data_IF_443598182804
#
_entry.id   IF_443598182804
#
_cell.length_a   1.000
_cell.length_b   1.000
_cell.length_c   1.000
_cell.angle_alpha   90.00
_cell.angle_beta   90.00
_cell.angle_gamma   90.00
#
_symmetry.space_group_name_H-M   'P 1'
#
loop_
_entity.id
_entity.type
_entity.pdbx_description
1 polymer ?
#
# COMPACT_ATOMS: atom_id res chain seq x y z
N UNK A 1 -15.49 0.62 19.25
CA UNK A 1 -15.56 -0.09 17.93
C UNK A 1 -14.61 -1.44 18.29
N UNK A 2 -14.92 -2.77 18.36
CA UNK A 2 -14.45 -3.73 17.94
C UNK A 2 -12.89 -3.68 16.79
N UNK A 3 -11.98 -3.69 18.26
CA UNK A 3 -10.20 -3.98 17.14
C UNK A 3 -10.52 -4.79 16.27
N UNK A 4 -9.68 -5.09 14.75
CA UNK A 4 -10.17 -5.55 13.53
C UNK A 4 -8.97 -6.86 14.05
N UNK A 5 -8.39 -6.97 14.57
CA UNK A 5 -7.40 -8.17 14.99
C UNK A 5 -7.39 -8.37 16.38
N UNK A 6 -7.29 -9.56 17.36
CA UNK A 6 -7.54 -9.93 18.27
C UNK A 6 -5.83 -9.65 18.46
N UNK A 7 -5.33 -10.01 19.99
CA UNK A 7 -4.14 -9.78 20.71
C UNK A 7 -3.02 -10.27 19.71
N UNK A 8 -3.45 -11.89 19.71
CA UNK A 8 -2.55 -13.04 18.97
C UNK A 8 -1.82 -12.80 17.39
N UNK A 9 -3.20 -11.76 16.57
CA UNK A 9 -3.18 -11.76 15.18
C UNK A 9 -2.15 -10.46 15.30
N UNK A 10 -2.01 -9.45 15.99
CA UNK A 10 -1.14 -8.29 16.48
C UNK A 10 0.20 -9.06 16.71
N UNK A 11 0.31 -9.83 17.86
CA UNK A 11 1.76 -10.44 18.83
C UNK A 11 2.20 -11.12 17.13
N UNK A 12 1.26 -12.18 16.78
CA UNK A 12 2.49 -12.91 15.43
C UNK A 12 2.96 -11.84 14.62
N UNK A 13 2.28 -11.03 13.90
CA UNK A 13 2.79 -9.76 12.79
C UNK A 13 3.71 -8.93 13.29
N UNK A 14 3.43 -8.73 14.63
CA UNK A 14 4.65 -7.82 15.07
C UNK A 14 6.40 -8.87 15.51
N UNK A 15 6.04 -10.19 15.68
CA UNK A 15 7.29 -10.88 15.39
C UNK A 15 8.34 -10.77 13.96
N UNK A 16 7.13 -10.98 13.17
CA UNK A 16 7.66 -11.63 11.31
C UNK A 16 8.33 -10.08 11.08
N UNK A 17 7.20 -8.78 11.29
CA UNK A 17 7.78 -7.54 11.15
C UNK A 17 9.35 -7.41 12.15
N UNK A 18 9.40 -7.87 12.91
CA UNK A 18 10.68 -7.39 13.67
C UNK A 18 12.39 -8.94 13.08
N UNK A 19 11.52 -9.37 12.39
CA UNK A 19 12.89 -10.00 11.50
C UNK A 19 13.89 -9.70 10.52
N UNK A 20 13.92 -10.69 9.71
CA UNK A 20 14.29 -9.57 8.56
C UNK A 20 13.33 -9.26 7.22
N UNK A 21 14.15 -8.17 6.84
CA UNK A 21 13.31 -7.40 6.27
C UNK A 21 14.65 -6.93 5.36
N UNK A 22 14.73 -7.17 4.05
CA UNK A 22 15.37 -6.92 2.79
C UNK A 22 15.07 -6.21 1.76
N UNK A 23 15.91 -5.67 0.78
CA UNK A 23 15.20 -4.88 -0.59
C UNK A 23 16.04 -5.63 -1.32
N UNK A 24 15.31 -6.34 -2.47
CA UNK A 24 15.22 -7.27 -3.52
C UNK A 24 15.97 -7.01 -4.49
N UNK A 25 14.98 -5.98 -5.96
CA UNK A 25 15.07 -5.38 -6.44
C UNK A 25 13.94 -4.33 -7.06
N UNK A 26 14.67 -3.53 -8.20
CA UNK A 26 13.80 -2.72 -8.81
C UNK A 26 13.37 -3.40 -10.03
N UNK A 27 11.74 -3.29 -10.61
CA UNK A 27 11.54 -3.59 -11.43
C UNK A 27 10.94 -2.28 -12.40
N UNK A 28 11.45 -1.93 -13.47
CA UNK A 28 10.78 -0.71 -14.63
C UNK A 28 9.99 -1.79 -15.52
N UNK A 29 10.51 -2.55 -15.67
CA UNK A 29 9.24 -3.02 -16.47
C UNK A 29 9.06 -4.84 -16.12
N UNK A 30 8.06 -5.44 -16.96
CA UNK A 30 7.69 -6.47 -16.15
C UNK A 30 8.61 -7.42 -16.74
N UNK A 31 9.69 -7.80 -17.14
CA UNK A 31 10.59 -8.82 -17.11
C UNK A 31 11.47 -8.72 -16.09
N UNK A 32 11.44 -7.50 -15.37
CA UNK A 32 12.39 -7.28 -14.29
C UNK A 32 11.74 -7.81 -12.68
N UNK A 33 10.47 -8.73 -13.23
CA UNK A 33 9.50 -8.92 -12.06
C UNK A 33 10.55 -10.21 -11.49
N UNK A 34 10.65 -10.37 -9.99
CA UNK A 34 10.76 -11.45 -9.16
C UNK A 34 9.92 -12.89 -9.80
N UNK A 35 10.46 -13.86 -9.62
CA UNK A 35 9.43 -15.16 -9.53
C UNK A 35 8.60 -15.08 -8.26
N UNK A 36 6.90 -15.51 -8.81
CA UNK A 36 5.90 -15.70 -7.99
C UNK A 36 6.09 -16.67 -7.15
N UNK A 37 7.00 -17.08 -6.35
CA UNK A 37 7.26 -18.03 -5.49
C UNK A 37 6.77 -18.11 -4.16
N UNK A 38 6.47 -16.81 -3.73
CA UNK A 38 5.78 -16.23 -2.83
C UNK A 38 4.44 -15.28 -2.33
N UNK A 39 3.64 -15.16 -1.82
CA UNK A 39 2.52 -14.32 -1.88
C UNK A 39 2.97 -12.58 -1.93
N UNK A 40 2.16 -11.96 -2.24
CA UNK A 40 2.45 -10.07 -2.03
C UNK A 40 1.90 -9.33 -2.00
N UNK A 41 1.93 -8.70 -1.50
CA UNK A 41 1.05 -7.14 -0.87
C UNK A 41 1.86 -6.30 -1.47
N UNK A 42 1.10 -5.10 -2.36
CA UNK A 42 1.39 -4.53 -2.69
C UNK A 42 0.86 -2.69 -2.06
N UNK A 43 1.54 -1.86 -2.25
CA UNK A 43 1.50 -0.36 -1.25
C UNK A 43 1.55 0.69 -2.52
N UNK A 44 -0.05 1.01 -3.10
CA UNK A 44 -0.62 2.26 -3.64
C UNK A 44 -0.68 3.36 -3.18
N UNK A 45 -0.42 4.45 -3.83
CA UNK A 45 -0.54 5.69 -3.21
C UNK A 45 -0.11 6.74 -4.28
N UNK A 46 -0.59 8.00 -3.96
CA UNK A 46 -0.31 9.44 -4.69
C UNK A 46 1.15 9.79 -4.43
N UNK A 47 1.86 10.16 -5.03
CA UNK A 47 2.97 11.26 -4.79
C UNK A 47 2.60 12.20 -3.45
N UNK A 48 3.82 12.11 -2.28
CA UNK A 48 3.97 12.69 -1.08
C UNK A 48 2.31 11.97 -0.08
N UNK A 49 1.94 10.88 -0.22
CA UNK A 49 0.91 10.48 0.24
C UNK A 49 1.35 9.81 1.87
N UNK A 50 2.78 9.95 1.89
CA UNK A 50 3.44 8.95 2.83
C UNK A 50 3.81 7.86 3.16
N UNK A 51 3.69 6.93 1.82
CA UNK A 51 4.09 5.60 1.46
C UNK A 51 5.48 4.97 1.98
N UNK A 52 6.55 5.53 1.57
CA UNK A 52 7.99 5.40 2.29
C UNK A 52 7.73 5.34 3.08
N UNK A 53 7.50 6.41 3.93
CA UNK A 53 7.35 6.46 5.57
C UNK A 53 6.50 5.69 6.03
N UNK A 54 5.62 4.97 5.84
CA UNK A 54 4.76 4.49 6.05
C UNK A 54 5.14 2.35 6.13
N UNK A 55 5.58 2.66 4.86
CA UNK A 55 6.95 1.34 4.54
C UNK A 55 8.09 0.92 5.65
N UNK A 56 8.51 2.36 6.19
CA UNK A 56 9.87 2.11 7.04
C UNK A 56 9.03 2.70 8.33
N UNK A 57 7.82 3.12 8.73
CA UNK A 57 7.35 2.37 10.24
C UNK A 57 6.44 0.97 9.96
N UNK A 58 6.20 0.62 8.96
CA UNK A 58 5.71 -0.41 9.48
C UNK A 58 7.10 -1.92 9.59
N UNK A 59 7.74 -1.61 8.82
CA UNK A 59 9.35 -2.56 8.97
C UNK A 59 9.99 -2.39 9.97
N UNK A 60 10.07 -1.16 10.60
CA UNK A 60 10.69 -0.63 11.72
C UNK A 60 12.50 -0.42 11.46
N UNK A 61 11.76 0.42 10.05
CA UNK A 61 13.66 0.33 9.51
C UNK A 61 13.68 1.78 8.74
N UNK A 62 14.34 2.63 9.14
CA UNK A 62 14.75 4.11 8.86
C UNK A 62 14.76 4.62 7.63
N UNK A 63 15.43 3.70 6.32
CA UNK A 63 15.68 3.55 5.08
C UNK A 63 15.46 2.35 4.46
N UNK A 64 14.41 1.19 4.40
CA UNK A 64 13.70 0.50 3.69
C UNK A 64 13.47 0.96 2.47
N UNK A 65 12.39 2.12 2.32
CA UNK A 65 11.84 2.45 1.48
C UNK A 65 12.53 3.96 0.92
N UNK A 66 13.21 4.57 0.11
CA UNK A 66 13.92 5.26 -0.13
C UNK A 66 12.62 6.60 -0.14
N UNK A 67 12.44 7.83 0.71
CA UNK A 67 11.61 9.32 0.73
C UNK A 67 12.42 9.70 -0.66
N UNK A 68 12.65 9.79 -1.90
CA UNK A 68 12.68 10.78 -2.74
C UNK A 68 12.05 11.60 -2.87
N UNK A 69 12.31 12.87 -2.86
CA UNK A 69 11.35 14.04 -2.90
C UNK A 69 11.48 14.70 -4.32
N UNK A 70 11.87 13.90 -5.13
CA UNK A 70 12.50 14.28 -6.47
C UNK A 70 11.55 13.91 -7.38
N UNK A 71 10.76 14.85 -8.19
CA UNK A 71 9.25 13.92 -9.00
C UNK A 71 10.20 13.97 -10.45
N UNK A 72 9.50 12.48 -10.88
CA UNK A 72 10.15 12.18 -12.09
C UNK A 72 11.03 11.36 -12.20
N UNK A 73 11.89 10.72 -11.34
CA UNK A 73 12.30 9.83 -11.27
C UNK A 73 11.68 8.23 -12.11
N UNK A 74 12.41 7.81 -12.02
CA UNK A 74 12.10 6.49 -12.97
C UNK A 74 10.66 5.68 -11.83
N UNK A 75 9.55 5.46 -12.82
CA UNK A 75 8.77 4.71 -11.71
C UNK A 75 8.82 2.99 -11.77
N UNK A 76 9.84 2.50 -10.66
CA UNK A 76 9.92 1.19 -10.66
C UNK A 76 8.85 0.79 -9.21
N UNK A 77 8.45 -0.76 -10.20
CA UNK A 77 8.18 -1.11 -8.78
C UNK A 77 9.48 -1.50 -8.13
N UNK A 78 9.34 -1.31 -6.56
CA UNK A 78 10.44 -2.09 -5.45
C UNK A 78 9.91 -3.14 -4.54
N UNK A 79 10.80 -4.39 -4.59
CA UNK A 79 10.37 -5.68 -4.18
C UNK A 79 11.15 -5.35 -2.86
N UNK A 80 10.49 -6.21 -1.61
CA UNK A 80 11.19 -6.56 -0.37
C UNK A 80 10.37 -7.70 0.00
N UNK A 81 11.88 -8.75 0.38
CA UNK A 81 11.72 -9.96 0.74
C UNK A 81 11.52 -9.76 2.29
N UNK A 82 10.98 -10.59 2.98
CA UNK A 82 10.31 -10.29 4.07
C UNK A 82 10.52 -12.09 4.85
N UNK A 83 11.30 -11.87 5.62
CA UNK A 83 11.48 -13.70 6.71
C UNK A 83 12.91 -14.25 5.94
N UNK A 84 13.72 -14.73 7.21
CA UNK A 84 14.19 -15.93 6.72
C UNK A 84 14.22 -16.97 7.21
N UNK A 85 13.81 -18.24 6.48
CA UNK A 85 13.25 -18.41 5.33
C UNK A 85 12.35 -17.44 4.78
N UNK A 86 12.26 -17.13 3.46
CA UNK A 86 11.31 -16.00 2.66
C UNK A 86 10.31 -16.29 2.86
N UNK A 87 9.17 -15.77 3.44
CA UNK A 87 8.13 -15.72 4.00
C UNK A 87 6.80 -14.98 2.48
N UNK A 88 7.27 -13.68 2.52
CA UNK A 88 5.96 -13.19 1.63
C UNK A 88 6.78 -11.94 1.28
N UNK A 89 6.47 -11.28 0.05
CA UNK A 89 7.11 -9.94 -0.30
C UNK A 89 6.06 -8.51 0.07
N UNK A 90 6.86 -7.69 0.27
CA UNK A 90 6.55 -6.03 -0.03
C UNK A 90 6.65 -5.86 -1.24
N UNK A 91 5.70 -4.70 -2.15
CA UNK A 91 5.47 -4.44 -3.60
C UNK A 91 5.66 -2.84 -3.40
N UNK A 92 6.46 -2.03 -3.26
CA UNK A 92 5.85 -0.38 -3.22
C UNK A 92 6.12 -0.32 -4.95
N UNK A 93 4.72 -0.03 -5.03
CA UNK A 93 4.65 0.79 -6.56
C UNK A 93 4.50 2.37 -6.54
N UNK A 94 5.22 2.44 -7.54
CA UNK A 94 5.41 3.93 -7.94
C UNK A 94 4.77 4.95 -8.02
N UNK A 95 4.39 5.93 -7.18
CA UNK A 95 3.35 6.96 -7.27
C UNK A 95 2.83 7.32 -8.27
N UNK A 96 2.02 7.98 -8.17
CA UNK A 96 0.76 8.43 -8.80
C UNK A 96 0.13 9.87 -8.81
N UNK A 97 -0.56 10.43 -9.73
CA UNK A 97 -1.08 11.96 -9.38
C UNK A 97 -0.06 12.81 -9.54
N UNK A 98 1.05 12.66 -10.68
CA UNK A 98 1.87 13.55 -10.71
C UNK A 98 1.34 14.85 -11.49
N UNK A 99 0.90 16.03 -11.11
CA UNK A 99 0.19 16.78 -11.49
C UNK A 99 0.63 17.30 -13.03
N UNK A 100 2.10 17.23 -13.06
CA UNK A 100 2.97 18.09 -13.85
C UNK A 100 4.20 17.02 -14.87
N UNK A 101 3.64 15.57 -14.31
CA UNK A 101 4.34 14.97 -15.33
C UNK A 101 3.88 14.60 -16.94
N UNK A 102 5.06 14.31 -17.98
CA UNK A 102 4.73 14.52 -18.94
C UNK A 102 3.69 12.84 -19.60
N UNK A 103 2.82 13.38 -20.53
CA UNK A 103 1.56 12.41 -20.82
C UNK A 103 2.22 11.07 -20.53
N UNK A 104 3.57 10.74 -22.04
CA UNK A 104 4.14 9.60 -22.32
C UNK A 104 4.73 8.55 -20.86
N UNK A 105 5.17 9.83 -19.79
CA UNK A 105 5.49 8.81 -18.38
C UNK A 105 4.12 8.48 -18.11
N UNK A 106 3.10 8.88 -17.82
CA UNK A 106 1.78 9.01 -17.22
C UNK A 106 1.43 7.52 -18.27
N UNK A 107 1.21 7.36 -19.31
CA UNK A 107 0.99 5.88 -20.18
C UNK A 107 1.30 5.18 -19.85
N UNK A 108 3.47 5.08 -19.95
CA UNK A 108 4.15 4.26 -19.60
C UNK A 108 3.54 3.45 -18.44
N UNK A 109 3.51 4.05 -17.37
CA UNK A 109 3.44 4.18 -15.81
C UNK A 109 1.67 3.41 -15.58
N UNK A 110 0.84 3.77 -16.31
CA UNK A 110 -0.56 2.90 -16.58
C UNK A 110 -0.13 1.69 -17.31
N UNK A 111 0.68 1.39 -18.11
CA UNK A 111 0.65 0.12 -18.65
C UNK A 111 1.34 -0.82 -17.74
N UNK A 112 2.13 -0.43 -17.39
CA UNK A 112 3.07 -1.27 -16.15
C UNK A 112 2.39 -1.52 -15.02
N UNK A 113 1.44 -0.76 -14.40
CA UNK A 113 0.91 -1.04 -12.99
C UNK A 113 -0.94 -2.17 -13.92
N UNK A 114 -0.98 -1.58 -14.79
CA UNK A 114 -2.23 -2.74 -15.41
C UNK A 114 -2.03 -3.84 -15.62
N UNK A 115 -0.76 -3.84 -16.34
CA UNK A 115 -0.12 -5.81 -16.41
C UNK A 115 0.50 -6.07 -15.03
N UNK A 116 0.97 -5.32 -14.58
CA UNK A 116 1.45 -6.11 -13.13
C UNK A 116 0.32 -6.53 -12.08
N UNK A 117 -0.95 -5.59 -12.47
CA UNK A 117 -2.20 -6.08 -11.34
C UNK A 117 -2.95 -6.82 -11.90
N UNK A 118 -2.85 -7.30 -13.64
CA UNK A 118 -3.55 -8.26 -14.13
C UNK A 118 -2.82 -9.43 -14.32
N UNK A 119 -1.66 -9.56 -14.32
CA UNK A 119 -0.85 -10.62 -14.31
C UNK A 119 0.12 -11.56 -13.10
N UNK A 120 -0.04 -10.68 -12.24
CA UNK A 120 0.79 -10.84 -11.13
C UNK A 120 -0.09 -11.71 -9.81
N UNK A 121 -0.37 -13.27 -10.30
CA UNK A 121 -0.97 -14.24 -9.64
C UNK A 121 -0.43 -13.92 -7.95
N UNK A 122 0.77 -13.88 -7.42
CA UNK A 122 1.26 -14.08 -6.02
C UNK A 122 0.44 -12.70 -5.64
N UNK A 123 0.59 -11.58 -6.36
CA UNK A 123 -0.25 -10.59 -5.26
C UNK A 123 -1.74 -10.54 -4.82
N UNK A 124 -1.68 -10.88 -3.26
CA UNK A 124 -3.31 -11.24 -2.58
C UNK A 124 -3.86 -9.85 -2.32
N UNK A 125 -3.28 -8.85 -2.20
CA UNK A 125 -4.01 -7.18 -1.86
C UNK A 125 -2.91 -6.35 -2.09
N UNK A 126 -3.52 -5.19 -2.61
CA UNK A 126 -3.25 -4.03 -2.68
C UNK A 126 -3.35 -2.77 -1.18
N UNK A 127 -3.00 -2.37 -0.79
CA UNK A 127 -3.19 -1.82 0.11
C UNK A 127 -3.07 -0.24 -0.56
N UNK A 128 -4.40 0.84 -0.28
CA UNK A 128 -4.22 2.05 -0.86
C UNK A 128 -4.34 2.76 -0.25
N UNK A 129 -3.08 3.94 -0.41
CA UNK A 129 -2.93 4.73 0.85
C UNK A 129 -3.58 6.22 0.15
N UNK A 130 -4.34 6.58 1.32
CA UNK A 130 -5.20 7.87 1.09
C UNK A 130 -5.19 9.00 2.24
N UNK A 131 -4.01 10.25 1.88
CA UNK A 131 -3.91 11.22 2.90
C UNK A 131 -5.73 11.29 3.58
N UNK A 132 -5.13 11.19 4.83
CA UNK A 132 -6.63 11.51 5.44
C UNK A 132 -7.34 13.23 5.76
N UNK A 133 -6.30 13.72 5.63
CA UNK A 133 -6.41 15.49 5.28
C UNK A 133 -7.26 15.89 4.00
N UNK A 134 -7.09 14.87 2.87
CA UNK A 134 -8.15 15.43 1.61
C UNK A 134 -8.94 14.20 1.07
N UNK A 135 -8.93 13.52 1.91
CA UNK A 135 -9.60 12.33 1.23
C UNK A 135 -9.34 11.04 -0.44
N UNK A 136 -10.20 10.67 -0.70
CA UNK A 136 -10.50 10.28 -2.37
C UNK A 136 -10.01 11.37 -3.05
N UNK A 137 -9.08 11.17 -4.44
CA UNK A 137 -9.17 11.86 -5.46
C UNK A 137 -9.52 11.17 -6.40
N UNK A 138 -9.61 11.78 -7.65
CA UNK A 138 -10.07 11.55 -9.32
C UNK A 138 -8.93 10.37 -9.20
N UNK A 139 -7.48 10.53 -8.98
CA UNK A 139 -6.60 9.94 -9.46
C UNK A 139 -6.51 8.20 -8.38
N UNK A 140 -7.49 8.45 -7.22
CA UNK A 140 -7.43 7.38 -6.35
C UNK A 140 -8.74 6.71 -6.86
N UNK A 141 -9.44 6.81 -7.51
CA UNK A 141 -10.73 6.15 -7.87
C UNK A 141 -10.01 5.22 -9.33
N UNK A 142 -9.36 6.13 -10.07
CA UNK A 142 -8.80 5.25 -11.04
C UNK A 142 -7.39 4.32 -10.59
N UNK A 143 -6.89 4.28 -10.03
CA UNK A 143 -6.32 3.15 -9.69
C UNK A 143 -7.48 2.16 -8.48
N UNK A 144 -8.33 2.02 -7.81
CA UNK A 144 -9.49 1.56 -7.47
C UNK A 144 -10.09 1.04 -8.44
N UNK A 145 -10.20 1.66 -9.36
CA UNK A 145 -11.03 1.11 -10.68
C UNK A 145 -9.99 -0.38 -11.62
N UNK A 146 -8.68 0.05 -11.59
CA UNK A 146 -8.12 -0.97 -12.53
C UNK A 146 -8.08 -2.06 -11.39
N UNK A 147 -7.94 -2.04 -10.10
CA UNK A 147 -7.76 -2.99 -9.23
C UNK A 147 -9.15 -3.79 -9.23
N UNK A 148 -10.57 -3.02 -9.38
CA UNK A 148 -11.54 -3.71 -9.45
C UNK A 148 -11.72 -4.37 -10.69
N UNK A 149 -10.97 -3.75 -12.22
CA UNK A 149 -11.19 -5.02 -12.97
C UNK A 149 -10.20 -6.12 -13.09
N UNK A 150 -8.80 -5.68 -12.18
CA UNK A 150 -7.94 -7.01 -12.26
C UNK A 150 -8.76 -7.97 -10.97
N UNK A 151 -9.46 -8.08 -10.46
CA UNK A 151 -10.15 -8.60 -9.12
C UNK A 151 -8.80 -8.98 -8.58
N UNK A 152 -8.45 -8.01 -8.31
CA UNK A 152 -7.04 -7.88 -6.82
C UNK A 152 -8.11 -6.88 -5.96
N UNK A 153 -7.80 -8.18 -4.53
CA UNK A 153 -8.36 -7.88 -3.25
C UNK A 153 -7.86 -6.18 -3.02
N UNK A 154 -8.41 -5.22 -2.72
CA UNK A 154 -7.52 -3.95 -1.49
C UNK A 154 -8.51 -3.37 -0.69
N UNK A 155 -7.27 -2.98 0.21
CA UNK A 155 -7.83 -2.04 1.77
C UNK A 155 -7.59 -0.59 1.32
N UNK A 156 -8.28 0.18 1.77
CA UNK A 156 -7.70 1.72 2.14
C UNK A 156 -7.25 1.71 3.27
N UNK A 157 -5.91 2.36 3.12
CA UNK A 157 -5.36 2.55 4.68
C UNK A 157 -4.93 4.37 4.63
N UNK A 158 -5.89 5.19 5.43
CA UNK A 158 -5.44 6.80 5.71
C UNK A 158 -4.31 6.85 6.45
N UNK A 159 -3.83 7.39 5.86
CA UNK A 159 -1.98 7.94 6.27
C UNK A 159 -2.15 9.38 7.13
N UNK A 160 -1.14 10.17 7.84
CA UNK A 160 -1.09 11.05 8.28
C UNK A 160 -2.56 11.38 9.20
N UNK A 161 -2.89 10.32 9.83
CA UNK A 161 -4.13 10.20 10.24
C UNK A 161 -4.24 11.44 11.65
N UNK A 162 -3.03 11.65 12.04
CA UNK A 162 -1.76 12.50 13.41
C UNK A 162 -2.19 14.24 12.97
N UNK A 163 -2.78 14.24 11.75
CA UNK A 163 -2.60 15.82 10.81
C UNK A 163 -3.85 16.48 10.91
N UNK A 164 -4.94 15.36 11.22
CA UNK A 164 -6.59 16.14 11.55
C UNK A 164 -7.09 15.88 12.94
N UNK A 165 -8.16 16.59 13.24
CA UNK A 165 -9.11 16.15 14.56
C UNK A 165 -9.54 14.94 14.36
N UNK A 166 -9.95 14.08 15.45
CA UNK A 166 -10.19 12.84 15.56
C UNK A 166 -11.75 13.11 14.59
N UNK A 167 -12.65 14.07 15.12
CA UNK A 167 -13.65 14.38 14.13
C UNK A 167 -13.61 14.23 12.75
N UNK A 168 -12.66 15.09 12.12
CA UNK A 168 -12.84 15.17 10.82
C UNK A 168 -12.20 13.68 10.22
N UNK A 169 -11.32 12.81 11.16
CA UNK A 169 -10.49 11.77 10.66
C UNK A 169 -12.47 10.67 10.44
N UNK A 170 -12.67 10.42 11.32
CA UNK A 170 -14.05 9.58 11.64
C UNK A 170 -14.74 10.35 10.58
N UNK A 171 -15.17 11.39 10.00
CA UNK A 171 -16.04 11.78 8.95
C UNK A 171 -15.33 11.33 7.35
N UNK A 172 -13.99 11.49 7.14
CA UNK A 172 -13.44 10.97 6.46
C UNK A 172 -13.43 9.77 5.83
N UNK A 173 -13.24 9.10 6.85
CA UNK A 173 -13.48 7.09 7.22
C UNK A 173 -14.65 6.96 6.70
N UNK A 174 -15.80 7.67 7.40
CA UNK A 174 -17.35 6.91 7.27
C UNK A 174 -17.22 7.70 5.70
N UNK A 175 -17.31 8.83 4.95
CA UNK A 175 -17.30 8.84 3.82
C UNK A 175 -16.97 7.79 2.64
N UNK A 176 -15.38 7.54 3.11
CA UNK A 176 -14.75 6.58 2.01
C UNK A 176 -15.31 5.35 2.37
N UNK A 177 -15.48 4.43 3.58
CA UNK A 177 -16.96 3.91 3.74
C UNK A 177 -17.69 3.34 3.11
N UNK A 178 -18.16 5.00 2.78
CA UNK A 178 -19.78 4.68 1.82
C UNK A 178 -18.85 4.63 0.27
N UNK A 179 -18.14 5.26 -0.05
CA UNK A 179 -17.59 4.93 -1.42
C UNK A 179 -17.30 3.83 -1.91
N UNK A 180 -16.44 3.01 -1.00
CA UNK A 180 -15.78 1.47 -1.48
C UNK A 180 -17.32 -0.03 -1.35
N UNK A 181 -18.24 0.35 -0.30
CA UNK A 181 -19.45 -0.23 0.21
C UNK A 181 -19.46 -0.76 -1.61
N UNK A 182 -19.69 0.14 -2.82
CA UNK A 182 -20.02 0.02 -4.00
C UNK A 182 -18.97 -1.05 -5.10
N UNK A 183 -17.92 -1.25 -4.34
CA UNK A 183 -16.74 -1.70 -5.09
C UNK A 183 -16.37 -3.20 -4.77
N UNK A 184 -16.62 -3.85 -5.75
CA UNK A 184 -16.82 -5.23 -5.79
C UNK A 184 -15.31 -6.15 -4.90
N UNK A 185 -13.78 -5.43 -5.71
CA UNK A 185 -12.45 -5.89 -4.76
C UNK A 185 -12.19 -5.26 -3.44
N UNK A 186 -12.72 -4.12 -3.05
CA UNK A 186 -12.70 -3.34 -1.98
C UNK A 186 -12.79 -4.51 -0.48
N UNK A 187 -12.08 -4.30 0.17
CA UNK A 187 -12.30 -4.56 1.58
C UNK A 187 -12.55 -3.91 2.18
N UNK A 188 -13.74 -3.81 3.48
CA UNK A 188 -14.73 -3.29 4.36
C UNK A 188 -14.29 -2.46 4.80
N UNK A 189 -13.27 -2.51 5.40
CA UNK A 189 -12.50 -1.78 6.90
C UNK A 189 -11.27 -1.34 6.04
N UNK A 190 -11.21 0.02 6.51
CA UNK A 190 -10.19 1.25 6.15
C UNK A 190 -9.15 1.42 7.98
N UNK A 191 -8.01 1.09 7.24
CA UNK A 191 -7.04 1.27 8.52
C UNK A 191 -6.70 3.06 8.39
N UNK A 192 -6.65 3.27 9.82
CA UNK A 192 -6.35 4.44 9.84
C UNK A 192 -4.83 4.57 10.35
N UNK A 193 -4.02 5.31 10.18
CA UNK A 193 -2.57 5.11 10.14
C UNK A 193 -1.73 6.57 10.36
N UNK A 194 -0.93 6.74 11.43
CA UNK A 194 0.40 7.51 10.95
C UNK A 194 1.46 7.49 10.78
N UNK A 195 2.74 7.19 10.23
CA UNK A 195 4.22 6.89 10.58
C UNK A 195 4.65 7.66 11.64
N UNK A 196 4.42 9.16 12.26
CA UNK A 196 5.17 9.76 13.22
C UNK A 196 4.67 9.03 14.27
N UNK A 197 3.43 8.72 15.13
CA UNK A 197 2.96 8.25 16.35
C UNK A 197 2.94 7.05 16.22
N UNK A 198 2.90 6.11 15.19
CA UNK A 198 2.62 4.70 15.51
C UNK A 198 1.40 4.42 15.24
N UNK A 199 0.36 5.14 15.20
CA UNK A 199 -0.46 4.84 14.81
C UNK A 199 -1.15 3.74 14.34
N UNK A 200 -1.79 2.76 14.28
CA UNK A 200 -2.16 1.76 13.18
C UNK A 200 -1.26 1.05 12.78
N UNK A 201 0.16 1.36 13.04
CA UNK A 201 0.99 0.17 12.33
C UNK A 201 1.18 -1.23 13.14
N UNK A 202 0.12 -1.57 14.11
CA UNK A 202 0.16 -2.72 14.81
C UNK A 202 -0.99 -3.71 13.36
N UNK A 203 -1.83 -2.84 13.39
CA UNK A 203 -3.11 -3.15 12.62
C UNK A 203 -3.21 -3.59 11.48
N UNK A 204 -2.17 -2.49 11.35
CA UNK A 204 -1.57 -2.63 9.07
C UNK A 204 -0.44 -3.76 9.54
N UNK A 205 -0.01 -4.11 9.93
CA UNK A 205 1.08 -5.55 10.24
C UNK A 205 0.37 -7.12 9.81
N UNK A 206 -1.05 -6.70 11.08
CA UNK A 206 -1.95 -7.64 10.97
C UNK A 206 -2.73 -7.99 9.15
N UNK A 207 -2.92 -6.60 8.80
CA UNK A 207 -3.60 -6.55 8.00
C UNK A 207 -3.05 -7.29 6.78
N UNK A 208 -1.33 -7.06 6.93
CA UNK A 208 -0.77 -7.28 5.56
C UNK A 208 -0.27 -8.90 5.85
N UNK A 209 -0.48 -9.93 7.16
CA UNK A 209 -0.55 -11.42 7.41
C UNK A 209 -1.65 -11.40 6.91
N UNK A 210 -2.94 -11.41 7.33
CA UNK A 210 -4.58 -11.45 6.73
C UNK A 210 -4.89 -11.63 5.05
N UNK A 211 -3.69 -10.94 4.28
CA UNK A 211 -3.53 -10.81 2.88
C UNK A 211 -2.71 -11.88 2.23
N UNK A 212 -2.10 -12.41 3.01
CA UNK A 212 -1.15 -13.62 2.38
C UNK A 212 -1.32 -15.08 3.12
N UNK A 213 -2.59 -15.03 3.97
CA UNK A 213 -2.80 -15.89 4.50
C UNK A 213 -2.20 -16.79 5.97
#
# INVERSE_FOLDING_TARGET
MEEPFGPDALETARKIFAGPIAFLKSAPTLEFLPPMDVNEVAFAGRSNVGKSSLLNALTGRNSLARTSNTPGRTQELNFFDVGDPLSFRLVDMPGYGFAKAPKDVVKKWRFLINDFLRGRQSLKRALVLIDARHGIKDVDREIMEMLDRAAVSYRIVLTKADKIKPTELAATSAAMAQEIRKRAAAHPDILETSSETGLGIPELRAAVMEAIG
#
